data_IF_515672079073
#
_entry.id   IF_515672079073
#
_cell.length_a   1.000
_cell.length_b   1.000
_cell.length_c   1.000
_cell.angle_alpha   90.00
_cell.angle_beta   90.00
_cell.angle_gamma   90.00
#
_symmetry.space_group_name_H-M   'P 1'
#
loop_
_entity.id
_entity.type
_entity.pdbx_description
1 polymer ?
#
# COMPACT_ATOMS: atom_id res chain seq x y z
N UNK A 1 -3.41 -14.44 39.88
CA UNK A 1 -2.03 -15.14 38.54
C UNK A 1 -2.60 -14.94 37.16
N UNK A 2 -1.63 -14.16 36.20
CA UNK A 2 -1.82 -14.19 35.14
C UNK A 2 -1.76 -15.87 34.16
N UNK A 3 -2.33 -16.08 33.68
CA UNK A 3 -2.41 -17.12 33.15
C UNK A 3 -0.99 -16.92 31.95
N UNK A 4 0.23 -17.79 32.13
CA UNK A 4 1.04 -17.69 30.75
C UNK A 4 0.64 -17.37 29.63
N UNK A 5 1.71 -16.36 29.10
CA UNK A 5 1.26 -16.09 27.93
C UNK A 5 1.51 -17.46 26.91
N UNK A 6 0.49 -17.38 25.92
CA UNK A 6 1.21 -18.66 25.17
C UNK A 6 2.17 -17.89 24.02
N UNK A 7 3.47 -19.31 23.95
CA UNK A 7 4.61 -18.34 23.26
C UNK A 7 4.29 -17.83 21.93
N UNK A 8 3.49 -18.86 21.20
CA UNK A 8 3.01 -18.44 19.93
C UNK A 8 2.61 -17.53 19.52
N UNK A 9 1.94 -16.85 20.57
CA UNK A 9 1.22 -15.48 20.44
C UNK A 9 1.89 -14.49 20.67
N UNK A 10 2.80 -14.45 21.33
CA UNK A 10 3.88 -13.66 21.83
C UNK A 10 4.72 -13.44 20.39
N UNK A 11 5.45 -14.68 19.77
CA UNK A 11 5.64 -14.62 18.56
C UNK A 11 5.19 -13.78 17.05
N UNK A 12 3.51 -14.36 17.10
CA UNK A 12 2.78 -13.44 15.98
C UNK A 12 2.93 -11.82 16.53
N UNK A 13 2.67 -11.60 17.49
CA UNK A 13 2.69 -10.16 18.10
C UNK A 13 3.74 -9.68 17.68
N UNK A 14 5.27 -9.96 17.83
CA UNK A 14 6.36 -9.06 17.62
C UNK A 14 6.90 -9.35 15.94
N UNK A 15 6.03 -10.19 15.17
CA UNK A 15 5.94 -9.85 13.53
C UNK A 15 5.05 -8.87 13.29
N UNK A 16 3.93 -8.77 14.07
CA UNK A 16 3.00 -7.71 13.53
C UNK A 16 3.61 -6.12 13.92
N UNK A 17 4.19 -6.21 15.13
CA UNK A 17 5.16 -4.79 15.74
C UNK A 17 6.22 -4.49 14.69
N UNK A 18 7.20 -5.94 14.00
CA UNK A 18 8.51 -5.27 13.30
C UNK A 18 7.25 -4.95 12.22
N UNK A 19 6.30 -5.64 11.49
CA UNK A 19 5.50 -5.28 10.04
C UNK A 19 4.69 -3.84 10.58
N UNK A 20 4.72 -3.27 11.87
CA UNK A 20 3.76 -2.07 11.71
C UNK A 20 5.26 -0.83 12.19
N UNK A 21 6.71 -0.96 11.81
CA UNK A 21 7.48 -0.32 12.21
C UNK A 21 6.99 0.64 11.03
N UNK A 22 6.51 -0.09 9.60
CA UNK A 22 7.02 0.89 8.51
C UNK A 22 5.72 1.77 7.73
N UNK A 23 5.01 1.24 8.81
CA UNK A 23 3.27 2.41 8.55
C UNK A 23 3.44 3.55 8.86
N UNK A 24 4.57 4.03 10.15
CA UNK A 24 4.82 5.66 9.85
C UNK A 24 5.11 6.42 8.34
N UNK A 25 5.96 5.62 8.09
CA UNK A 25 6.26 5.98 6.77
C UNK A 25 5.54 6.57 5.72
N UNK A 26 5.25 4.93 5.39
CA UNK A 26 3.90 5.18 4.73
C UNK A 26 2.56 6.22 4.69
N UNK A 27 2.65 6.34 6.17
CA UNK A 27 1.68 7.59 6.49
C UNK A 27 2.43 8.69 5.69
N UNK A 28 3.46 9.11 6.02
CA UNK A 28 4.33 10.45 5.97
C UNK A 28 4.58 10.38 4.66
N UNK A 29 4.45 9.24 3.69
CA UNK A 29 4.48 9.17 2.07
C UNK A 29 3.48 10.04 1.75
N UNK A 30 1.95 9.33 2.01
CA UNK A 30 0.83 9.24 1.37
C UNK A 30 0.28 10.95 1.75
N UNK A 31 0.85 11.39 3.06
CA UNK A 31 0.53 12.58 3.54
C UNK A 31 0.94 14.04 2.94
N UNK A 32 2.24 13.62 2.72
CA UNK A 32 3.04 14.48 1.62
C UNK A 32 2.59 14.30 0.30
N UNK A 33 2.13 13.38 -0.51
CA UNK A 33 1.98 13.38 -1.63
C UNK A 33 -0.09 13.76 -2.09
N UNK A 34 -0.58 13.46 -1.17
CA UNK A 34 -1.99 14.13 -1.05
C UNK A 34 -1.86 15.58 -0.72
N UNK A 35 -1.28 15.93 0.20
CA UNK A 35 -1.43 16.96 0.60
C UNK A 35 -0.35 17.90 -0.19
N UNK A 36 0.22 17.94 -0.54
CA UNK A 36 0.98 18.79 -2.30
C UNK A 36 0.10 18.60 -3.15
N UNK A 37 -0.95 17.55 -3.47
CA UNK A 37 -1.51 17.15 -4.66
C UNK A 37 -3.14 18.12 -4.53
N UNK A 38 -3.58 18.09 -3.07
CA UNK A 38 -4.22 18.70 -2.66
C UNK A 38 -3.96 20.51 -2.57
N UNK A 39 -2.93 21.05 -2.09
CA UNK A 39 -2.38 22.47 -2.34
C UNK A 39 -2.60 22.96 -3.90
N UNK A 40 -1.89 21.99 -4.73
CA UNK A 40 -1.53 22.02 -6.24
C UNK A 40 -3.24 22.51 -6.42
N UNK A 41 -4.35 21.29 -6.77
CA UNK A 41 -5.26 21.48 -7.20
C UNK A 41 -6.24 23.12 -6.53
N UNK A 42 -6.01 22.94 -5.09
CA UNK A 42 -6.26 24.24 -4.51
C UNK A 42 -5.78 25.83 -5.33
N UNK A 43 -4.74 25.53 -5.59
CA UNK A 43 -3.93 26.72 -6.29
C UNK A 43 -4.77 26.66 -7.33
N UNK A 44 -4.66 25.73 -8.19
CA UNK A 44 -4.95 25.94 -9.68
C UNK A 44 -6.35 26.92 -9.54
N UNK A 45 -7.37 26.04 -8.60
CA UNK A 45 -8.85 26.62 -8.27
C UNK A 45 -8.75 28.09 -8.23
N UNK A 46 -7.69 28.76 -7.41
CA UNK A 46 -7.97 29.54 -6.56
C UNK A 46 -7.23 31.07 -8.13
N UNK A 47 -6.24 30.53 -8.89
CA UNK A 47 -5.66 30.97 -10.33
C UNK A 47 -7.10 30.86 -11.43
N UNK A 48 -7.61 30.02 -11.23
CA UNK A 48 -9.43 29.86 -12.18
C UNK A 48 -10.17 28.99 -11.58
N UNK A 49 -10.78 29.40 -11.31
CA UNK A 49 -12.11 29.42 -10.41
C UNK A 49 -13.63 27.95 -11.18
N UNK A 50 -13.39 28.46 -12.99
CA UNK A 50 -13.67 27.95 -13.58
C UNK A 50 -13.63 26.18 -14.22
N UNK A 51 -12.33 26.02 -13.34
CA UNK A 51 -11.81 24.64 -13.57
C UNK A 51 -12.24 23.59 -13.24
N UNK A 52 -12.81 23.61 -12.55
CA UNK A 52 -13.89 23.07 -11.27
C UNK A 52 -15.33 22.72 -11.67
N UNK A 53 -15.72 23.65 -12.96
CA UNK A 53 -17.09 23.08 -13.47
C UNK A 53 -17.20 22.25 -13.85
N UNK A 54 -18.07 21.27 -13.78
CA UNK A 54 -18.67 20.23 -14.59
C UNK A 54 -18.79 19.86 -16.00
N UNK A 55 -18.92 21.43 -16.48
CA UNK A 55 -18.99 21.90 -17.51
C UNK A 55 -17.78 22.00 -18.64
N UNK A 56 -16.17 22.16 -17.76
CA UNK A 56 -15.02 22.01 -18.93
C UNK A 56 -14.90 20.33 -19.03
N UNK A 57 -14.11 20.58 -19.64
CA UNK A 57 -13.67 19.15 -20.11
C UNK A 57 -12.40 18.90 -18.74
N UNK A 58 -12.09 19.11 -18.52
CA UNK A 58 -10.88 18.73 -17.53
C UNK A 58 -11.69 18.93 -16.02
N UNK A 59 -12.76 19.37 -15.80
CA UNK A 59 -13.48 19.55 -14.36
C UNK A 59 -13.88 17.69 -13.70
N UNK A 60 -14.05 17.00 -14.39
CA UNK A 60 -14.27 15.67 -13.80
C UNK A 60 -13.29 15.02 -13.42
N UNK A 61 -11.99 15.44 -14.06
CA UNK A 61 -10.32 15.17 -13.76
C UNK A 61 -10.47 15.81 -12.24
N UNK A 62 -10.57 17.03 -12.78
CA UNK A 62 -9.82 17.57 -11.05
C UNK A 62 -11.20 16.97 -10.15
N UNK A 63 -11.69 16.97 -9.91
CA UNK A 63 -12.60 16.23 -8.91
C UNK A 63 -12.12 14.89 -8.66
N UNK A 64 -11.80 14.04 -9.66
CA UNK A 64 -11.57 12.77 -9.00
C UNK A 64 -9.77 12.86 -8.40
N UNK A 65 -9.40 13.39 -8.87
CA UNK A 65 -8.14 13.83 -8.24
C UNK A 65 -8.12 14.69 -6.93
N UNK A 66 -9.27 15.50 -6.69
CA UNK A 66 -9.41 16.12 -5.23
C UNK A 66 -9.92 15.01 -4.64
N UNK A 67 -10.73 14.17 -4.76
CA UNK A 67 -10.76 13.03 -3.62
C UNK A 67 -10.06 12.20 -4.23
N UNK A 68 -9.35 11.58 -4.98
CA UNK A 68 -8.01 11.09 -4.81
C UNK A 68 -7.31 11.23 -3.45
N UNK A 69 -6.44 12.88 -3.70
CA UNK A 69 -5.58 13.37 -2.62
C UNK A 69 -6.09 13.66 -1.22
N UNK A 70 -7.34 13.55 -1.39
CA UNK A 70 -8.30 13.95 -0.19
C UNK A 70 -8.26 12.41 0.86
N UNK A 71 -8.52 11.63 -0.05
CA UNK A 71 -8.25 9.95 0.13
C UNK A 71 -7.05 9.40 0.49
N UNK A 72 -5.71 9.93 -0.24
CA UNK A 72 -4.40 9.77 0.64
C UNK A 72 -4.21 10.79 1.68
N UNK A 73 -4.31 11.62 2.14
CA UNK A 73 -4.19 12.12 2.96
C UNK A 73 -4.80 11.89 4.22
N UNK A 74 -5.67 11.55 3.79
CA UNK A 74 -6.82 10.56 5.39
C UNK A 74 -6.36 9.13 5.47
N UNK A 75 -6.62 8.25 4.75
CA UNK A 75 -5.03 7.33 4.77
C UNK A 75 -4.18 7.15 5.18
N UNK A 76 -3.07 8.48 4.85
CA UNK A 76 -1.72 8.50 5.43
C UNK A 76 -1.65 8.83 6.82
N UNK A 77 -3.01 9.81 7.42
CA UNK A 77 -3.10 10.39 8.90
C UNK A 77 -3.79 8.77 9.83
N UNK A 78 -4.53 7.79 9.11
CA UNK A 78 -4.89 6.89 9.87
C UNK A 78 -3.77 5.72 9.64
N UNK A 79 -2.65 5.81 8.94
CA UNK A 79 -1.63 4.75 8.69
C UNK A 79 -0.60 5.21 9.49
N UNK A 80 -0.60 6.37 10.34
CA UNK A 80 0.22 7.12 11.34
C UNK A 80 -0.49 6.72 12.76
N UNK A 81 -1.57 7.02 12.69
CA UNK A 81 -2.33 6.70 14.11
C UNK A 81 -2.34 5.19 14.34
N UNK A 82 -2.34 4.33 13.47
CA UNK A 82 -2.22 2.39 13.10
C UNK A 82 -1.07 2.03 13.61
N UNK A 83 0.21 3.13 13.51
CA UNK A 83 1.54 2.74 13.68
C UNK A 83 2.14 2.79 15.34
N UNK A 84 1.18 3.46 15.29
CA UNK A 84 1.65 3.84 17.33
C UNK A 84 0.41 3.00 18.28
N UNK A 85 -0.55 2.94 17.62
CA UNK A 85 -1.98 1.73 18.25
C UNK A 85 -1.26 -0.04 18.28
N UNK A 86 -0.70 -0.20 19.96
CA UNK A 86 -0.47 -1.53 20.19
C UNK A 86 -1.35 -2.50 19.27
N UNK A 87 -1.07 -3.36 18.97
CA UNK A 87 -2.13 -4.87 18.69
C UNK A 87 -2.38 -4.99 19.64
N UNK A 88 -4.28 -5.27 19.30
CA UNK A 88 -5.28 -5.77 19.99
C UNK A 88 -5.36 -7.25 19.43
N UNK A 89 -5.80 -7.88 20.51
CA UNK A 89 -5.47 -9.18 20.81
C UNK A 89 -6.49 -9.85 19.75
N UNK A 90 -7.52 -9.01 18.68
CA UNK A 90 -8.42 -9.51 18.12
C UNK A 90 -7.45 -9.46 16.37
N UNK A 91 -6.68 -8.70 16.36
CA UNK A 91 -5.53 -8.38 15.58
C UNK A 91 -4.45 -9.13 15.24
N UNK A 92 -4.15 -10.01 16.16
CA UNK A 92 -3.38 -10.86 16.19
C UNK A 92 -3.59 -12.32 15.86
N UNK A 93 -5.05 -12.70 16.60
CA UNK A 93 -5.72 -14.17 16.13
C UNK A 93 -5.87 -13.49 14.69
N UNK A 94 -6.51 -12.85 13.98
CA UNK A 94 -7.24 -12.04 12.49
C UNK A 94 -5.57 -12.58 11.48
N UNK A 95 -4.39 -12.01 12.14
CA UNK A 95 -3.59 -12.40 11.49
C UNK A 95 -2.84 -13.88 11.15
N UNK A 96 -3.12 -14.85 12.42
CA UNK A 96 -2.82 -15.81 12.70
C UNK A 96 -3.60 -16.71 11.87
N UNK A 97 -5.00 -16.34 11.69
CA UNK A 97 -5.58 -17.50 10.64
C UNK A 97 -5.27 -17.04 9.02
N UNK A 98 -5.37 -15.86 8.64
CA UNK A 98 -4.52 -15.43 7.72
C UNK A 98 -3.29 -16.39 7.11
N UNK A 99 -2.40 -16.22 8.01
CA UNK A 99 -0.98 -16.70 7.47
C UNK A 99 -1.35 -17.94 7.56
N UNK A 100 -2.02 -18.94 8.31
CA UNK A 100 -2.60 -20.41 8.35
C UNK A 100 -3.14 -20.53 6.85
N UNK A 101 -4.31 -19.83 6.60
CA UNK A 101 -4.91 -19.81 5.28
C UNK A 101 -4.39 -19.48 4.66
N UNK A 102 -2.89 -18.76 4.21
CA UNK A 102 -2.19 -18.26 2.86
C UNK A 102 -1.25 -19.84 2.95
N UNK A 103 -1.02 -20.31 4.27
CA UNK A 103 0.24 -21.79 4.47
C UNK A 103 -0.70 -22.68 3.41
N UNK A 104 -1.73 -22.89 4.19
CA UNK A 104 -2.88 -24.18 3.51
C UNK A 104 -3.00 -24.08 1.76
N UNK A 105 -3.39 -22.55 1.60
CA UNK A 105 -3.59 -22.37 0.12
C UNK A 105 -2.09 -22.67 -0.96
N UNK A 106 -1.32 -22.48 -0.29
CA UNK A 106 0.32 -22.39 -0.80
C UNK A 106 0.38 -24.47 -0.99
N UNK A 107 0.02 -24.84 0.54
CA UNK A 107 0.28 -26.67 0.29
C UNK A 107 -0.81 -27.45 -0.68
N UNK A 108 -2.10 -27.00 -1.04
CA UNK A 108 -2.70 -26.88 -1.92
C UNK A 108 -2.49 -26.83 -3.28
N UNK A 109 -1.49 -26.05 -3.66
CA UNK A 109 -0.86 -25.59 -4.81
C UNK A 109 -1.89 -24.64 -5.34
N UNK A 110 -2.97 -23.82 -4.34
CA UNK A 110 -3.90 -22.97 -4.94
C UNK A 110 -3.55 -21.51 -4.55
N UNK A 111 -2.15 -21.33 -4.33
CA UNK A 111 -1.75 -20.15 -4.11
C UNK A 111 -1.90 -18.94 -5.06
N UNK A 112 -2.14 -17.59 -5.33
CA UNK A 112 -1.45 -16.90 -6.03
C UNK A 112 -0.27 -17.37 -6.37
N UNK A 113 0.18 -17.23 -8.11
CA UNK A 113 1.29 -17.25 -8.62
C UNK A 113 1.94 -15.87 -8.05
N UNK A 114 3.67 -16.23 -7.41
CA UNK A 114 3.89 -14.40 -7.63
C UNK A 114 4.48 -13.61 -8.58
N UNK A 115 4.39 -13.99 -9.86
CA UNK A 115 4.00 -13.41 -11.03
C UNK A 115 3.09 -12.46 -11.58
N UNK A 116 1.61 -13.23 -10.21
CA UNK A 116 0.78 -12.21 -10.12
C UNK A 116 0.88 -10.70 -9.70
N UNK A 117 1.89 -10.46 -8.44
CA UNK A 117 2.33 -9.55 -7.68
C UNK A 117 3.64 -8.74 -8.64
N UNK A 118 4.03 -9.42 -9.83
CA UNK A 118 5.19 -8.91 -10.86
C UNK A 118 3.83 -8.20 -11.51
N UNK A 119 2.79 -8.65 -12.37
CA UNK A 119 2.24 -7.83 -13.35
C UNK A 119 1.71 -7.15 -12.70
N UNK A 120 0.89 -7.02 -11.63
CA UNK A 120 0.32 -5.37 -10.39
C UNK A 120 1.41 -4.55 -10.73
N UNK A 121 2.16 -4.78 -10.66
CA UNK A 121 3.56 -3.80 -10.31
C UNK A 121 4.22 -3.17 -11.77
N UNK A 122 4.42 -3.96 -13.11
CA UNK A 122 4.55 -3.27 -14.05
C UNK A 122 3.25 -2.33 -14.35
N UNK A 123 2.16 -2.86 -14.11
CA UNK A 123 0.66 -1.87 -14.21
C UNK A 123 1.02 -0.51 -14.45
N UNK A 124 1.38 -0.80 -12.38
CA UNK A 124 1.64 0.57 -11.56
C UNK A 124 2.53 1.60 -12.05
N UNK A 125 4.00 0.70 -12.58
CA UNK A 125 5.15 1.74 -12.87
C UNK A 125 4.47 1.78 -14.65
N UNK A 126 3.87 1.08 -15.48
CA UNK A 126 3.29 1.69 -16.71
C UNK A 126 2.64 2.82 -16.34
N UNK A 127 1.29 3.14 -14.90
CA UNK A 127 0.83 4.10 -14.91
C UNK A 127 1.77 5.20 -15.08
N UNK A 128 2.28 5.15 -14.19
CA UNK A 128 3.25 6.43 -13.73
C UNK A 128 4.13 6.67 -14.76
N UNK A 129 4.19 5.69 -15.65
CA UNK A 129 5.08 6.57 -16.58
C UNK A 129 4.09 7.45 -17.59
N UNK A 130 2.73 7.12 -17.81
CA UNK A 130 2.15 7.89 -18.62
C UNK A 130 1.76 9.00 -17.90
N UNK A 131 1.52 9.15 -16.82
CA UNK A 131 1.80 10.23 -16.13
C UNK A 131 2.76 11.24 -16.07
N UNK A 132 4.15 10.48 -15.97
CA UNK A 132 5.20 11.61 -16.31
C UNK A 132 5.13 11.71 -17.90
N UNK A 133 4.77 11.15 -19.04
CA UNK A 133 4.83 11.49 -20.26
C UNK A 133 3.56 12.65 -19.90
N UNK A 134 2.66 12.55 -19.43
CA UNK A 134 2.00 13.83 -19.27
C UNK A 134 2.12 15.06 -19.11
N UNK A 135 2.98 14.84 -18.07
CA UNK A 135 3.83 15.96 -17.32
C UNK A 135 4.54 16.94 -18.50
N UNK A 136 5.24 16.03 -19.29
CA UNK A 136 6.34 16.82 -19.82
C UNK A 136 5.61 17.50 -21.41
N UNK A 137 4.43 16.63 -21.68
CA UNK A 137 4.17 16.97 -22.99
C UNK A 137 3.55 18.38 -21.88
N UNK A 138 2.82 18.74 -20.75
CA UNK A 138 2.30 19.57 -20.54
C UNK A 138 3.23 20.94 -20.24
N UNK A 139 4.55 20.40 -19.86
CA UNK A 139 5.44 21.41 -19.51
C UNK A 139 6.20 21.82 -20.95
N UNK A 140 5.78 20.91 -22.23
CA UNK A 140 6.39 21.45 -23.06
C UNK A 140 5.63 22.19 -24.15
N UNK A 141 4.09 21.92 -23.79
CA UNK A 141 3.00 23.00 -24.34
C UNK A 141 2.85 24.24 -23.77
N UNK A 142 2.68 24.16 -22.73
CA UNK A 142 2.08 25.43 -21.66
C UNK A 142 3.35 25.95 -20.77
N UNK A 143 4.87 25.40 -21.00
CA UNK A 143 5.86 25.68 -20.13
C UNK A 143 5.93 25.53 -18.06
N UNK A 144 6.72 25.74 -17.76
CA UNK A 144 6.94 25.28 -16.44
C UNK A 144 5.69 26.27 -15.62
N UNK A 145 5.10 27.30 -15.78
CA UNK A 145 4.23 27.73 -15.13
C UNK A 145 3.11 27.03 -15.21
N UNK A 146 2.52 25.91 -16.02
CA UNK A 146 1.00 24.77 -15.91
C UNK A 146 1.33 24.38 -14.56
N UNK A 147 0.44 23.97 -13.98
CA UNK A 147 0.18 23.52 -12.59
C UNK A 147 0.20 22.49 -12.75
N UNK A 148 -0.73 21.84 -13.78
CA UNK A 148 -1.09 20.57 -14.19
C UNK A 148 0.02 19.14 -14.46
N UNK A 149 1.14 20.00 -14.78
CA UNK A 149 2.16 19.61 -15.23
C UNK A 149 2.91 18.50 -13.63
N UNK A 150 2.94 19.79 -13.17
CA UNK A 150 3.75 19.57 -12.00
C UNK A 150 2.98 18.52 -10.96
N UNK A 151 1.15 18.36 -11.15
CA UNK A 151 0.26 17.48 -10.44
C UNK A 151 1.06 16.03 -11.00
N UNK A 152 0.69 15.83 -12.32
CA UNK A 152 1.28 14.75 -13.09
C UNK A 152 2.72 14.17 -12.79
N UNK A 153 3.47 14.87 -12.80
CA UNK A 153 4.95 14.62 -12.33
C UNK A 153 5.12 14.34 -10.46
N UNK A 154 4.31 15.02 -9.97
CA UNK A 154 3.81 14.48 -8.55
C UNK A 154 3.18 13.40 -8.51
N UNK A 155 2.42 13.09 -9.23
CA UNK A 155 1.29 11.47 -9.19
C UNK A 155 2.47 10.47 -9.81
N UNK A 156 3.24 10.43 -11.26
CA UNK A 156 3.82 9.96 -11.48
C UNK A 156 4.95 9.51 -10.44
N UNK A 157 6.10 10.64 -9.78
CA UNK A 157 7.03 10.03 -9.08
C UNK A 157 6.72 9.70 -8.02
N UNK A 158 5.14 9.34 -6.87
CA UNK A 158 4.54 9.03 -6.09
C UNK A 158 4.68 7.48 -6.36
N UNK A 159 3.80 7.02 -7.62
CA UNK A 159 3.29 5.76 -7.89
C UNK A 159 4.86 5.11 -8.48
N UNK A 160 6.27 6.05 -8.89
CA UNK A 160 7.56 4.91 -9.00
C UNK A 160 8.11 4.41 -7.94
N UNK A 161 8.13 5.72 -6.80
CA UNK A 161 8.49 5.86 -5.36
C UNK A 161 7.66 3.87 -4.63
N UNK A 162 6.20 4.23 -4.92
CA UNK A 162 6.04 3.07 -4.26
C UNK A 162 6.44 1.63 -5.07
N UNK A 163 6.76 2.04 -6.35
CA UNK A 163 7.34 0.42 -6.88
C UNK A 163 8.88 0.21 -5.96
N UNK A 164 9.57 1.32 -6.56
CA UNK A 164 10.82 0.83 -6.44
C UNK A 164 11.59 1.41 -4.29
N UNK A 165 11.27 1.82 -3.82
CA UNK A 165 10.94 1.29 -2.54
C UNK A 165 10.77 -0.04 -1.45
N UNK A 166 9.78 -0.31 -2.39
CA UNK A 166 8.76 -1.93 -1.62
C UNK A 166 9.32 -2.83 -1.79
N UNK A 167 9.48 -2.89 -3.05
CA UNK A 167 10.07 -4.44 -4.09
C UNK A 167 10.84 -5.49 -3.28
N UNK A 168 12.41 -4.71 -3.15
CA UNK A 168 13.96 -5.99 -2.94
C UNK A 168 13.29 -6.70 -1.58
N UNK A 169 12.16 -5.99 -0.95
CA UNK A 169 12.14 -6.58 0.76
C UNK A 169 11.48 -7.67 0.99
N UNK A 170 10.14 -7.71 0.14
CA UNK A 170 9.07 -8.66 0.13
C UNK A 170 9.71 -9.83 -0.53
N UNK A 171 10.24 -9.92 -1.91
CA UNK A 171 11.05 -11.00 -2.64
C UNK A 171 11.86 -11.78 -2.05
N UNK A 172 12.43 -11.16 -1.10
CA UNK A 172 13.33 -12.22 -0.36
C UNK A 172 13.07 -12.75 0.70
N UNK A 173 11.74 -12.38 1.24
CA UNK A 173 10.97 -13.29 2.07
C UNK A 173 10.08 -14.41 1.11
N UNK A 174 9.44 -14.56 0.44
CA UNK A 174 8.50 -15.40 0.07
C UNK A 174 9.14 -16.72 0.14
N UNK A 175 10.53 -17.00 -1.23
CA UNK A 175 10.97 -18.56 -1.60
C UNK A 175 11.35 -18.93 0.33
N UNK A 176 12.09 -18.28 1.37
CA UNK A 176 12.83 -18.82 2.17
C UNK A 176 11.84 -19.21 3.53
N UNK A 177 10.50 -18.28 3.65
CA UNK A 177 9.75 -18.35 4.55
C UNK A 177 9.07 -19.38 5.00
N UNK A 178 8.54 -20.28 3.87
CA UNK A 178 7.12 -21.08 2.73
C UNK A 178 7.96 -22.42 3.61
N UNK A 179 9.00 -22.72 2.75
CA UNK A 179 9.18 -24.34 2.89
C UNK A 179 9.57 -24.97 4.64
N UNK A 180 10.68 -23.42 5.09
CA UNK A 180 10.98 -24.02 7.09
C UNK A 180 9.75 -23.84 8.11
N UNK A 181 8.88 -22.90 7.74
CA UNK A 181 7.32 -23.09 8.08
C UNK A 181 6.62 -24.21 7.87
N UNK A 182 6.21 -24.54 6.88
CA UNK A 182 5.57 -25.41 6.16
C UNK A 182 6.41 -26.56 7.06
N UNK A 183 7.65 -26.82 7.27
CA UNK A 183 8.26 -27.77 7.25
C UNK A 183 7.89 -28.13 8.92
N UNK A 184 8.07 -26.73 9.88
CA UNK A 184 7.65 -26.52 11.32
C UNK A 184 6.78 -26.57 11.73
N UNK A 185 5.63 -26.25 10.69
CA UNK A 185 4.24 -26.46 11.20
C UNK A 185 3.35 -28.05 11.30
N UNK A 186 4.37 -28.66 10.00
CA UNK A 186 4.40 -30.01 9.93
C UNK A 186 4.95 -30.98 10.95
N UNK A 187 5.84 -30.38 11.42
CA UNK A 187 6.86 -31.20 12.65
C UNK A 187 6.34 -30.70 13.97
N UNK A 188 5.14 -29.97 14.26
CA UNK A 188 4.88 -29.25 15.76
C UNK A 188 3.29 -30.05 15.44
N UNK A 189 3.01 -30.85 14.48
CA UNK A 189 1.83 -31.95 14.44
C UNK A 189 0.54 -30.62 14.32
N UNK A 190 0.77 -29.42 14.03
CA UNK A 190 -0.20 -28.37 13.88
C UNK A 190 -0.79 -28.55 12.84
N UNK A 191 -0.69 -29.24 11.16
CA UNK A 191 -1.08 -30.18 9.92
C UNK A 191 -2.05 -30.93 9.92
N UNK A 192 -1.88 -31.71 11.24
CA UNK A 192 -3.11 -32.86 10.97
C UNK A 192 -4.32 -33.11 11.97
N UNK A 193 -4.46 -31.73 12.45
CA UNK A 193 -5.69 -31.44 13.43
C UNK A 193 -6.67 -30.79 12.93
N UNK A 194 -7.00 -31.03 11.86
CA UNK A 194 -8.65 -30.75 11.70
C UNK A 194 -9.42 -31.81 10.74
N UNK A 195 -8.97 -33.05 10.92
CA UNK A 195 -10.09 -34.48 10.90
C UNK A 195 -10.65 -34.93 12.04
N UNK A 196 -11.25 -34.60 12.07
CA UNK A 196 -12.57 -35.03 13.10
C UNK A 196 -13.89 -34.60 12.90
N UNK A 197 -14.79 -34.63 12.24
CA UNK A 197 -16.20 -34.33 12.39
C UNK A 197 -16.84 -32.60 12.79
#
# INVERSE_FOLDING_TARGET
MSAPSNPDFEQYRRRLLHRKRYYPIYGLLLLITGGLGLLGLISSFLDNPGSLQPTQSTGLLHDALLLTFLALTIAGIVLIIRAYKAPDNTEIQRYRRRERQRLFLQANGRSLPWWSHLIIRVLIVLVGLVFFSGAILVFFNFGPGAWDGWIYLLVSIFLISLVSYFIPRELRKLPTMSAEALARNLIAGEATGDEDI
#
